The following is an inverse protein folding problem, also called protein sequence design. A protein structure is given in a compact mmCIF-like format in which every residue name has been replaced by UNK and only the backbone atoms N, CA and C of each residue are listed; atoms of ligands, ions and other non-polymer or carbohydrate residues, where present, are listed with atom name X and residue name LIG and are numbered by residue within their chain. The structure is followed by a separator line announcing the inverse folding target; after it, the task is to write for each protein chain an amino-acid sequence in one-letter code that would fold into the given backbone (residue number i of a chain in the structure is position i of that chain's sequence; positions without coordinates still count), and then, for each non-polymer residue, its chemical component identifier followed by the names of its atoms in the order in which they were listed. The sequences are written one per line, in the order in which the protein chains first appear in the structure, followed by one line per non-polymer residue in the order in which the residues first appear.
data_IF_301845616511
#
_entry.id   IF_301845616511
#
_cell.length_a   1.000
_cell.length_b   1.000
_cell.length_c   1.000
_cell.angle_alpha   90.00
_cell.angle_beta   90.00
_cell.angle_gamma   90.00
#
_symmetry.space_group_name_H-M   'P 1'
#
loop_
_entity.id
_entity.type
_entity.pdbx_description
1 polymer ?
#
# COMPACT_ATOMS: atom_id res chain seq x y z
N UNK A 1 -15.01 -4.33 4.88
CA UNK A 1 -14.05 -5.31 4.16
C UNK A 1 -13.23 -4.98 3.32
N UNK A 2 -12.15 -5.27 4.26
CA UNK A 2 -10.58 -4.80 3.18
C UNK A 2 -9.29 -5.78 3.15
N UNK A 3 -9.49 -6.17 1.53
CA UNK A 3 -8.01 -6.46 1.52
C UNK A 3 -6.97 -5.98 0.63
N UNK A 4 -5.83 -6.15 1.41
CA UNK A 4 -4.34 -5.93 1.14
C UNK A 4 -3.99 -6.19 0.31
N UNK A 5 -2.78 -6.10 -1.19
CA UNK A 5 -2.50 -6.54 -1.92
C UNK A 5 -0.96 -6.40 -2.12
N UNK A 6 0.28 -6.36 -2.52
CA UNK A 6 1.25 -5.83 -3.31
C UNK A 6 1.93 -6.50 -3.93
N UNK A 7 1.82 -6.03 -5.61
CA UNK A 7 2.22 -6.64 -6.47
C UNK A 7 3.64 -6.18 -7.24
N UNK A 8 4.14 -7.31 -7.62
CA UNK A 8 5.28 -6.34 -8.36
C UNK A 8 4.80 -6.75 -10.22
N UNK A 9 5.25 -6.10 -10.87
CA UNK A 9 5.06 -5.55 -12.49
C UNK A 9 5.85 -6.64 -13.09
N UNK A 10 7.26 -7.00 -12.42
CA UNK A 10 8.27 -7.79 -13.05
C UNK A 10 7.44 -9.04 -12.39
N UNK A 11 8.63 -10.52 -13.36
CA UNK A 11 8.39 -11.53 -13.32
C UNK A 11 10.08 -11.83 -11.48
N UNK A 12 9.84 -13.55 -11.33
CA UNK A 12 11.02 -13.53 -10.37
C UNK A 12 12.31 -13.59 -11.50
N UNK A 13 12.03 -13.36 -12.61
CA UNK A 13 13.24 -13.45 -13.83
C UNK A 13 13.38 -11.71 -14.10
N UNK A 14 13.04 -10.53 -13.62
CA UNK A 14 13.35 -9.29 -14.46
C UNK A 14 12.59 -9.02 -15.05
N UNK A 15 11.27 -9.90 -15.74
CA UNK A 15 10.83 -9.67 -17.21
C UNK A 15 9.28 -9.20 -16.46
N UNK A 16 8.99 -7.96 -17.44
CA UNK A 16 7.68 -7.55 -17.36
C UNK A 16 6.53 -8.62 -17.66
N UNK A 17 5.77 -8.53 -16.59
CA UNK A 17 4.57 -9.51 -17.11
C UNK A 17 4.12 -8.98 -18.18
N UNK A 18 2.93 -9.15 -18.86
CA UNK A 18 1.91 -9.44 -19.78
C UNK A 18 0.88 -8.45 -19.64
N UNK A 19 1.46 -7.04 -20.43
CA UNK A 19 0.35 -6.11 -20.75
C UNK A 19 1.10 -4.53 -19.52
N UNK A 20 1.93 -5.02 -19.08
CA UNK A 20 2.24 -4.10 -18.20
C UNK A 20 2.70 -2.85 -18.41
N UNK A 21 3.73 -3.18 -19.49
CA UNK A 21 4.75 -2.27 -20.64
C UNK A 21 3.74 -1.29 -20.87
N UNK A 22 2.25 -1.66 -21.43
CA UNK A 22 1.40 -0.64 -22.20
C UNK A 22 0.40 -0.38 -21.31
N UNK A 23 0.14 -0.97 -20.36
CA UNK A 23 -1.36 -0.13 -19.09
C UNK A 23 -0.63 -0.10 -18.05
N UNK A 24 -0.07 0.91 -17.29
CA UNK A 24 -0.13 1.01 -16.19
C UNK A 24 -1.32 1.21 -14.86
N UNK A 25 -0.92 0.25 -13.89
CA UNK A 25 -2.20 -0.69 -12.98
C UNK A 25 -2.69 -1.77 -13.18
N UNK A 26 -2.53 -2.44 -14.69
CA UNK A 26 -3.30 -3.36 -15.27
C UNK A 26 -3.46 -4.75 -13.98
N UNK A 27 -1.86 -4.86 -13.34
CA UNK A 27 -2.41 -5.86 -12.63
C UNK A 27 -2.95 -5.80 -11.21
N UNK A 28 -3.06 -4.23 -10.83
CA UNK A 28 -3.95 -3.71 -9.86
C UNK A 28 -5.21 -4.46 -10.41
N UNK A 29 -5.78 -3.82 -11.25
CA UNK A 29 -7.09 -4.39 -11.91
C UNK A 29 -7.46 -5.44 -11.58
N UNK A 30 -6.53 -6.77 -12.14
CA UNK A 30 -6.54 -8.07 -12.27
C UNK A 30 -6.68 -8.22 -10.71
N UNK A 31 -6.00 -8.09 -10.04
CA UNK A 31 -6.25 -8.26 -8.60
C UNK A 31 -7.59 -7.78 -7.76
N UNK A 32 -8.04 -6.73 -7.97
CA UNK A 32 -9.33 -6.63 -7.38
C UNK A 32 -10.48 -7.28 -8.11
N UNK A 33 -10.26 -7.85 -9.43
CA UNK A 33 -11.29 -8.51 -10.14
C UNK A 33 -11.35 -9.91 -9.11
N UNK A 34 -10.15 -10.36 -9.12
CA UNK A 34 -9.77 -11.63 -8.00
C UNK A 34 -10.30 -11.62 -7.41
N UNK A 35 -9.75 -10.46 -6.27
CA UNK A 35 -10.71 -10.29 -5.44
C UNK A 35 -12.17 -10.33 -4.84
N UNK A 36 -12.69 -9.40 -5.80
CA UNK A 36 -14.04 -9.77 -5.84
C UNK A 36 -14.46 -10.91 -5.99
N UNK A 37 -14.20 -11.73 -7.08
CA UNK A 37 -14.39 -13.39 -7.04
C UNK A 37 -14.02 -14.19 -5.86
N UNK A 38 -13.08 -13.66 -5.20
CA UNK A 38 -12.64 -14.34 -3.89
C UNK A 38 -13.65 -14.35 -2.98
N UNK A 39 -14.47 -13.30 -2.56
CA UNK A 39 -15.22 -12.96 -1.77
C UNK A 39 -17.00 -12.66 -1.87
N UNK A 40 -17.20 -13.17 -2.64
CA UNK A 40 -18.93 -13.04 -3.28
C UNK A 40 -19.48 -12.72 -2.63
N UNK A 41 -19.82 -13.63 -1.64
CA UNK A 41 -20.23 -13.50 0.18
C UNK A 41 -20.76 -12.42 0.43
N UNK A 42 -19.19 -11.09 0.57
CA UNK A 42 -18.69 -9.84 0.73
C UNK A 42 -19.97 -8.77 0.12
N UNK A 43 -19.77 -9.11 -1.06
CA UNK A 43 -20.38 -8.44 -2.18
C UNK A 43 -22.26 -8.35 -2.09
N UNK A 44 -22.65 -9.80 -2.04
CA UNK A 44 -23.67 -10.32 -2.34
C UNK A 44 -24.71 -10.28 -0.75
N UNK A 45 -24.27 -10.12 0.54
CA UNK A 45 -24.87 -9.76 1.48
C UNK A 45 -24.95 -8.50 2.28
N UNK A 46 -24.82 -7.52 1.44
CA UNK A 46 -25.22 -6.30 1.57
C UNK A 46 -24.99 -5.62 2.61
N UNK A 47 -23.85 -6.19 3.70
CA UNK A 47 -23.80 -5.85 4.43
C UNK A 47 -22.65 -5.00 5.17
N UNK A 48 -21.93 -4.93 3.43
CA UNK A 48 -20.53 -3.35 3.70
C UNK A 48 -20.29 -3.87 1.96
N UNK A 49 -19.32 -2.87 1.63
CA UNK A 49 -18.30 -3.29 0.64
C UNK A 49 -16.80 -3.56 0.93
N UNK A 50 -16.65 -4.48 -0.37
CA UNK A 50 -15.34 -4.80 0.00
C UNK A 50 -14.44 -3.94 -1.38
N UNK A 51 -13.43 -3.36 -0.47
CA UNK A 51 -12.34 -2.71 -0.74
C UNK A 51 -10.65 -3.08 -1.18
N UNK A 52 -10.56 -3.41 -2.22
CA UNK A 52 -9.06 -3.87 -2.39
C UNK A 52 -8.23 -2.50 -2.18
N UNK A 53 -7.21 -3.17 -1.02
CA UNK A 53 -5.66 -2.04 -1.13
C UNK A 53 -4.74 -2.43 -1.55
N UNK A 54 -4.85 -2.19 -3.24
CA UNK A 54 -3.70 -2.69 -4.14
C UNK A 54 -2.66 -2.08 -4.19
N UNK A 55 -0.94 -2.25 -4.35
CA UNK A 55 -0.03 -1.93 -3.86
C UNK A 55 0.96 -2.16 -5.18
N UNK A 56 1.90 -1.57 -6.11
CA UNK A 56 2.63 -2.24 -6.82
C UNK A 56 3.64 -2.32 -6.39
N UNK A 57 4.46 -2.65 -6.44
CA UNK A 57 6.15 -2.35 -5.50
C UNK A 57 7.02 -1.05 -5.83
N UNK A 58 6.30 -0.39 -6.74
CA UNK A 58 7.02 0.71 -7.29
C UNK A 58 6.47 1.57 -7.11
N UNK A 59 5.30 1.94 -5.83
CA UNK A 59 4.53 2.83 -5.31
C UNK A 59 3.40 3.29 -6.00
N UNK A 60 3.21 2.73 -7.00
CA UNK A 60 1.58 2.93 -7.96
C UNK A 60 0.32 2.07 -6.65
N UNK A 61 -0.28 3.56 -6.42
CA UNK A 61 -1.66 2.36 -5.51
C UNK A 61 -2.62 2.02 -6.94
N UNK A 62 -3.73 1.39 -6.52
CA UNK A 62 -5.33 0.87 -6.89
C UNK A 62 -5.88 2.09 -7.30
N UNK A 63 -7.13 2.06 -7.52
CA UNK A 63 -7.62 3.42 -7.78
C UNK A 63 -9.03 3.41 -6.89
N UNK A 64 -9.60 2.43 -6.07
CA UNK A 64 -9.68 1.54 -4.98
C UNK A 64 -9.08 2.39 -3.55
N UNK A 65 -7.91 1.93 -3.55
CA UNK A 65 -7.18 2.62 -2.36
C UNK A 65 -7.17 4.51 -2.24
N UNK A 66 -6.71 4.91 -3.80
CA UNK A 66 -6.72 6.31 -3.99
C UNK A 66 -7.88 7.25 -3.34
N UNK A 67 -8.85 6.74 -3.99
CA UNK A 67 -10.80 7.29 -4.07
C UNK A 67 -11.03 6.81 -2.53
N UNK A 68 -10.20 5.66 -1.37
CA UNK A 68 -10.98 5.92 -0.53
C UNK A 68 -10.13 6.40 0.85
N UNK A 69 -9.05 6.86 0.48
CA UNK A 69 -8.11 7.44 1.56
C UNK A 69 -8.64 9.07 2.02
N UNK A 70 -8.90 9.41 0.48
CA UNK A 70 -9.29 11.28 1.01
C UNK A 70 -10.57 11.09 1.40
N UNK A 71 -11.89 10.29 1.37
CA UNK A 71 -13.15 9.51 1.81
C UNK A 71 -13.07 9.56 3.29
N UNK A 72 -11.67 8.81 3.89
CA UNK A 72 -11.68 8.62 4.91
C UNK A 72 -11.37 9.53 6.11
N UNK A 73 -10.03 10.41 5.37
CA UNK A 73 -9.84 11.67 5.89
C UNK A 73 -11.11 12.27 6.10
N UNK A 74 -11.88 12.91 5.38
CA UNK A 74 -13.08 13.65 5.06
C UNK A 74 -13.62 13.29 6.36
N UNK A 75 -14.10 12.04 6.39
CA UNK A 75 -14.96 11.37 7.33
C UNK A 75 -14.25 11.36 8.78
N UNK A 76 -12.79 11.35 8.97
CA UNK A 76 -11.99 11.64 10.45
C UNK A 76 -12.34 13.23 10.58
N UNK A 77 -12.65 13.96 10.22
CA UNK A 77 -13.01 15.33 10.12
C UNK A 77 -14.49 15.63 10.11
N UNK A 78 -15.44 15.38 10.10
CA UNK A 78 -16.55 15.58 9.82
C UNK A 78 -16.75 16.17 11.54
N UNK A 79 -17.00 15.68 12.44
CA UNK A 79 -16.62 16.34 14.14
C UNK A 79 -16.33 17.81 14.30
N UNK A 80 -14.80 18.40 13.02
CA UNK A 80 -14.59 19.15 13.23
C UNK A 80 -15.42 21.08 13.28
N UNK A 81 -14.89 22.12 13.78
CA UNK A 81 -15.44 23.06 12.79
C UNK A 81 -15.13 23.39 11.30
N UNK A 82 -15.93 23.33 10.23
CA UNK A 82 -15.98 23.58 8.89
C UNK A 82 -14.56 24.22 8.51
N UNK A 83 -14.29 25.21 8.96
CA UNK A 83 -13.10 25.99 8.47
C UNK A 83 -11.68 25.31 8.53
N UNK A 84 -11.70 24.29 9.52
CA UNK A 84 -10.88 23.19 9.75
C UNK A 84 -10.67 22.10 9.00
N UNK A 85 -11.87 21.67 8.77
CA UNK A 85 -12.19 20.44 8.20
C UNK A 85 -10.90 20.09 6.31
N UNK A 86 -10.79 20.86 5.75
CA UNK A 86 -10.53 20.78 4.31
C UNK A 86 -8.93 20.37 4.82
N UNK A 87 -8.02 21.68 5.61
CA UNK A 87 -6.97 21.81 6.46
C UNK A 87 -6.53 20.47 6.84
N UNK A 88 -7.22 20.31 8.02
CA UNK A 88 -6.76 18.38 8.71
C UNK A 88 -7.38 17.52 7.50
N UNK A 89 -8.10 17.78 6.73
CA UNK A 89 -7.78 16.42 6.26
C UNK A 89 -6.84 15.90 4.81
N UNK A 90 -6.55 17.41 4.17
CA UNK A 90 -5.05 17.27 3.71
C UNK A 90 -4.22 16.84 4.05
N UNK A 91 -3.71 17.06 5.14
CA UNK A 91 -2.80 16.95 6.17
C UNK A 91 -3.00 15.40 6.68
N UNK A 92 -4.07 14.90 7.17
CA UNK A 92 -4.00 13.79 7.14
C UNK A 92 -4.04 12.69 5.97
N UNK A 93 -4.69 13.14 4.68
CA UNK A 93 -3.83 12.53 3.41
C UNK A 93 -2.62 12.40 3.51
N UNK A 94 -2.07 13.25 3.01
CA UNK A 94 -0.77 13.45 3.09
C UNK A 94 0.56 12.87 4.44
N UNK A 95 -0.22 12.46 5.69
CA UNK A 95 0.61 11.56 6.56
C UNK A 95 0.45 10.21 6.00
N UNK A 96 -0.94 9.61 5.86
CA UNK A 96 -0.93 8.64 5.48
C UNK A 96 -1.07 8.10 4.60
N UNK A 97 -0.32 8.55 3.33
CA UNK A 97 0.54 8.53 2.11
C UNK A 97 1.65 8.14 2.20
N UNK A 98 2.25 8.98 3.08
CA UNK A 98 3.88 9.05 3.56
C UNK A 98 4.06 7.78 4.22
N UNK A 99 2.99 7.02 5.39
CA UNK A 99 2.93 5.96 5.84
C UNK A 99 2.63 4.57 5.38
N UNK A 100 1.98 4.80 4.35
CA UNK A 100 1.91 3.71 3.26
C UNK A 100 3.09 3.77 2.29
N UNK A 101 3.97 4.49 2.19
CA UNK A 101 4.66 4.38 1.03
C UNK A 101 6.12 3.98 1.99
N UNK A 102 5.97 4.42 3.27
CA UNK A 102 6.95 3.87 3.75
C UNK A 102 6.92 2.33 4.45
N UNK A 103 5.96 1.97 5.22
CA UNK A 103 5.49 0.67 4.96
C UNK A 103 5.63 -0.54 3.43
N UNK A 104 5.44 0.46 2.48
CA UNK A 104 5.65 -0.57 1.17
C UNK A 104 6.74 -0.64 1.16
N UNK A 105 7.77 0.65 1.14
CA UNK A 105 9.12 0.12 1.00
C UNK A 105 9.72 -0.66 2.23
N UNK A 106 9.30 -0.71 3.13
CA UNK A 106 9.95 -1.56 3.77
C UNK A 106 9.92 -3.11 3.69
N UNK A 107 8.37 -3.56 3.81
CA UNK A 107 7.90 -4.68 3.22
C UNK A 107 8.57 -5.04 1.98
N UNK A 108 8.78 -4.36 1.09
CA UNK A 108 9.86 -4.70 0.00
C UNK A 108 11.06 -4.81 0.15
N UNK A 109 12.18 -4.16 0.66
CA UNK A 109 13.17 -4.52 0.83
C UNK A 109 13.26 -5.18 1.80
N UNK A 110 12.54 -5.68 2.65
CA UNK A 110 12.34 -6.71 4.19
C UNK A 110 12.36 -8.51 3.17
N UNK A 111 11.20 -8.42 2.19
CA UNK A 111 11.48 -9.74 1.27
C UNK A 111 12.69 -9.79 0.15
N UNK A 112 13.24 -8.96 -0.01
CA UNK A 112 14.61 -8.84 -0.92
C UNK A 112 15.52 -9.40 0.04
N UNK A 113 15.23 -8.78 1.25
CA UNK A 113 16.76 -8.82 1.86
C UNK A 113 16.19 -10.38 2.46
N UNK A 114 15.22 -11.19 2.79
CA UNK A 114 14.77 -12.87 3.02
C UNK A 114 15.19 -13.90 1.50
N UNK A 115 15.25 -13.15 0.27
CA UNK A 115 15.01 -13.65 -0.83
C UNK A 115 16.58 -14.00 -1.21
N UNK A 116 17.36 -12.82 -0.92
CA UNK A 116 18.96 -12.35 -1.16
C UNK A 116 19.80 -13.10 0.06
N UNK A 117 19.35 -13.50 1.11
CA UNK A 117 20.22 -13.91 2.17
C UNK A 117 20.45 -12.62 2.90
N UNK A 118 19.96 -12.45 4.12
CA UNK A 118 20.76 -11.52 5.53
C UNK A 118 21.94 -11.63 5.68
N UNK A 119 22.88 -12.34 4.90
CA UNK A 119 24.36 -11.68 5.09
C UNK A 119 25.22 -11.12 4.16
N UNK A 120 24.31 -10.71 3.12
CA UNK A 120 24.74 -9.84 2.77
C UNK A 120 24.80 -7.95 3.29
N UNK A 121 23.72 -8.08 3.83
CA UNK A 121 22.86 -6.90 4.80
C UNK A 121 23.46 -7.24 6.07
N UNK A 122 24.35 -7.99 6.43
CA UNK A 122 24.84 -8.03 8.25
C UNK A 122 26.52 -7.58 8.06
N UNK A 123 26.81 -7.25 6.76
CA UNK A 123 27.80 -7.51 6.32
C UNK A 123 28.40 -5.50 5.89
N UNK A 124 27.51 -4.96 5.64
CA UNK A 124 27.85 -3.98 5.49
C UNK A 124 27.21 -2.48 6.76
N UNK A 125 25.95 -3.12 7.69
CA UNK A 125 26.02 -2.26 8.58
C UNK A 125 26.83 -2.46 9.37
N UNK A 126 27.51 -1.24 9.89
CA UNK A 126 28.96 -1.00 11.20
C UNK A 126 27.94 -1.68 12.45
N UNK A 127 28.58 -2.06 13.16
CA UNK A 127 28.25 -2.56 14.33
C UNK A 127 27.88 -1.51 15.48
N UNK A 128 26.83 -0.91 15.40
CA UNK A 128 26.30 0.36 16.09
C UNK A 128 25.17 0.81 16.00
N UNK A 129 24.61 0.33 14.55
CA UNK A 129 22.87 1.43 14.59
C UNK A 129 21.70 0.36 15.02
N UNK A 130 21.71 0.33 15.79
CA UNK A 130 20.54 -0.22 16.52
C UNK A 130 19.38 0.14 16.02
N UNK A 131 18.32 -0.97 15.12
CA UNK A 131 17.19 -0.40 14.35
C UNK A 131 16.05 0.34 15.58
N UNK A 132 16.10 0.23 16.78
CA UNK A 132 15.70 0.54 17.67
C UNK A 132 15.73 2.28 17.70
N UNK A 133 16.82 3.24 16.87
CA UNK A 133 17.07 4.23 16.93
C UNK A 133 16.19 5.29 15.55
N UNK A 134 16.00 4.58 14.85
CA UNK A 134 15.28 4.69 13.50
C UNK A 134 13.72 4.98 14.02
N UNK A 135 12.93 4.50 15.29
CA UNK A 135 11.50 4.57 15.33
C UNK A 135 11.52 5.80 16.28
N UNK A 136 12.14 6.75 16.91
CA UNK A 136 12.05 7.69 17.41
C UNK A 136 11.44 8.75 16.63
N UNK A 137 11.63 8.64 15.36
CA UNK A 137 11.26 9.74 14.49
C UNK A 137 9.27 9.87 14.11
N UNK A 138 8.65 9.43 14.91
CA UNK A 138 7.12 9.39 14.84
C UNK A 138 6.78 10.22 15.77
#
# INVERSE_FOLDING_TARGET
FCDVTVLSPLTGTGQARPGTNNIGGRLLEQATIQNNNNYPEVITSGLGALYCLGAEVYGRMCKQAVDLLPELARERCRGLHPRLRRGTALGLLHRWSGILSVGLQRGVAHVVANEYGADLVRTQLEPGVELADLAVIC
#
